data_IF_466736348578
#
_entry.id   IF_466736348578
#
_cell.length_a   1.000
_cell.length_b   1.000
_cell.length_c   1.000
_cell.angle_alpha   90.00
_cell.angle_beta   90.00
_cell.angle_gamma   90.00
#
_symmetry.space_group_name_H-M   'P 1'
#
loop_
_entity.id
_entity.type
_entity.pdbx_description
1 polymer ?
#
# COMPACT_ATOMS: atom_id res chain seq x y z
N UNK A 1 -10.59 33.70 -39.18
CA UNK A 1 -11.13 33.26 -38.03
C UNK A 1 -9.94 32.51 -37.31
N UNK A 2 -9.47 32.47 -36.02
CA UNK A 2 -8.55 31.56 -35.70
C UNK A 2 -9.27 31.00 -34.81
N UNK A 3 -9.81 29.80 -34.41
CA UNK A 3 -10.17 29.15 -33.27
C UNK A 3 -9.44 29.20 -31.71
N UNK A 4 -10.08 30.19 -31.17
CA UNK A 4 -9.19 30.09 -30.27
C UNK A 4 -9.48 28.81 -29.22
N UNK A 5 -8.90 27.85 -29.01
CA UNK A 5 -8.99 26.81 -27.88
C UNK A 5 -8.80 27.26 -26.83
N UNK A 6 -9.89 27.68 -26.22
CA UNK A 6 -10.39 28.10 -24.52
C UNK A 6 -10.12 26.84 -23.79
N UNK A 7 -9.03 26.27 -23.54
CA UNK A 7 -9.12 25.09 -22.69
C UNK A 7 -8.50 26.03 -21.19
N UNK A 8 -9.95 26.83 -20.68
CA UNK A 8 -9.79 26.43 -19.52
C UNK A 8 -9.77 25.39 -18.68
N UNK A 9 -8.55 25.57 -18.30
CA UNK A 9 -7.57 24.61 -17.12
C UNK A 9 -9.19 25.45 -15.80
N UNK A 10 -9.86 24.93 -16.00
CA UNK A 10 -10.53 24.62 -14.58
C UNK A 10 -9.90 23.91 -13.50
N UNK A 11 -9.61 24.75 -12.52
CA UNK A 11 -8.46 23.65 -11.71
C UNK A 11 -9.66 22.86 -10.73
N UNK A 12 -9.50 21.67 -10.70
CA UNK A 12 -10.74 20.37 -10.51
C UNK A 12 -10.40 20.93 -8.93
N UNK A 13 -11.08 21.72 -8.22
CA UNK A 13 -11.87 21.28 -6.65
C UNK A 13 -12.71 20.62 -7.16
N UNK A 14 -12.01 19.53 -5.41
CA UNK A 14 -13.75 18.57 -5.61
C UNK A 14 -14.21 18.79 -4.29
N UNK A 15 -15.93 18.47 -4.70
CA UNK A 15 -16.88 18.90 -3.08
C UNK A 15 -16.43 18.16 -2.54
N UNK A 16 -16.09 18.72 -1.02
CA UNK A 16 -16.17 18.00 0.37
C UNK A 16 -17.43 18.28 1.02
N UNK A 17 -17.62 17.12 1.90
CA UNK A 17 -18.64 16.63 2.59
C UNK A 17 -18.15 16.47 3.74
N UNK A 18 -18.63 16.82 4.84
CA UNK A 18 -17.93 16.38 6.43
C UNK A 18 -19.22 16.27 6.92
N UNK A 19 -18.95 15.09 7.57
CA UNK A 19 -20.37 14.78 8.84
C UNK A 19 -20.13 13.85 9.88
N UNK A 20 -21.25 14.37 11.14
CA UNK A 20 -20.50 12.90 12.23
C UNK A 20 -22.26 11.72 12.11
N UNK A 21 -21.61 10.31 11.96
CA UNK A 21 -22.75 9.84 11.91
C UNK A 21 -22.68 8.64 13.40
N UNK A 22 -23.59 9.15 13.76
CA UNK A 22 -23.94 8.20 15.15
C UNK A 22 -24.13 6.46 14.68
N UNK A 23 -23.51 6.03 15.56
CA UNK A 23 -24.06 4.60 15.42
C UNK A 23 -23.38 4.01 16.63
N UNK A 24 -23.81 1.98 16.59
CA UNK A 24 -23.88 1.68 18.14
C UNK A 24 -22.55 1.78 18.59
N UNK A 25 -21.55 2.11 17.86
CA UNK A 25 -20.10 1.51 18.36
C UNK A 25 -19.50 3.57 17.97
N UNK A 26 -20.44 4.38 18.30
CA UNK A 26 -19.95 5.81 18.62
C UNK A 26 -19.98 6.52 17.52
N UNK A 27 -19.44 7.67 17.64
CA UNK A 27 -19.84 8.70 16.43
C UNK A 27 -18.61 9.05 16.01
N UNK A 28 -18.57 8.74 14.10
CA UNK A 28 -17.68 8.89 13.45
C UNK A 28 -17.66 9.97 12.37
N UNK A 29 -16.55 10.58 12.58
CA UNK A 29 -16.23 11.71 11.82
C UNK A 29 -15.95 11.17 10.52
N UNK A 30 -16.81 11.58 9.37
CA UNK A 30 -16.58 10.93 8.40
C UNK A 30 -16.34 12.27 7.03
N UNK A 31 -15.62 11.99 6.33
CA UNK A 31 -15.50 12.78 5.05
C UNK A 31 -15.34 12.66 3.52
N UNK A 32 -16.43 13.14 2.81
CA UNK A 32 -16.66 12.40 1.32
C UNK A 32 -16.03 13.53 0.42
N UNK A 33 -14.95 12.96 -0.17
CA UNK A 33 -14.02 14.13 -1.24
C UNK A 33 -14.68 13.48 -3.05
N UNK A 34 -15.17 14.45 -3.60
CA UNK A 34 -15.59 14.22 -4.83
C UNK A 34 -17.15 14.24 -4.69
N UNK A 35 -17.58 13.73 -6.16
CA UNK A 35 -19.25 13.61 -6.19
C UNK A 35 -18.67 12.12 -6.34
N UNK A 36 -20.37 11.72 -5.45
CA UNK A 36 -20.31 9.98 -5.33
C UNK A 36 -21.31 9.85 -6.97
N UNK A 37 -20.92 8.47 -7.43
CA UNK A 37 -21.16 8.08 -8.91
C UNK A 37 -21.62 7.02 -8.40
N UNK A 38 -23.16 6.23 -8.86
CA UNK A 38 -23.62 5.11 -8.95
C UNK A 38 -22.84 4.18 -9.87
N UNK A 39 -22.69 2.97 -9.38
CA UNK A 39 -21.78 1.56 -9.76
C UNK A 39 -20.63 1.48 -9.85
N UNK A 40 -19.90 2.53 -8.94
CA UNK A 40 -18.58 2.83 -9.26
C UNK A 40 -18.13 2.72 -7.22
N UNK A 41 -17.03 1.57 -7.24
CA UNK A 41 -16.44 1.78 -5.53
C UNK A 41 -16.24 3.34 -4.86
N UNK A 42 -16.31 3.86 -4.04
CA UNK A 42 -15.14 4.49 -3.11
C UNK A 42 -14.14 4.50 -2.87
N UNK A 43 -12.57 5.21 -2.39
CA UNK A 43 -11.92 4.70 -1.73
C UNK A 43 -12.08 5.37 -0.79
N UNK A 44 -12.61 4.21 0.18
CA UNK A 44 -12.76 3.97 1.92
C UNK A 44 -11.62 3.78 2.46
N UNK A 45 -10.93 5.33 3.55
CA UNK A 45 -9.62 5.52 4.07
C UNK A 45 -9.92 5.39 5.59
N UNK A 46 -9.19 4.50 5.94
CA UNK A 46 -9.23 4.43 7.93
C UNK A 46 -7.91 4.94 8.17
N UNK A 47 -7.19 5.50 9.59
CA UNK A 47 -6.07 5.66 9.38
C UNK A 47 -5.11 4.89 10.61
N UNK A 48 -3.95 5.14 10.82
CA UNK A 48 -3.26 4.45 12.28
C UNK A 48 -3.80 5.10 13.63
N UNK A 49 -3.57 4.29 14.49
CA UNK A 49 -3.29 5.18 15.80
C UNK A 49 -2.46 6.41 16.17
N UNK A 50 -3.24 7.63 16.54
CA UNK A 50 -2.70 8.62 17.16
C UNK A 50 -2.28 9.36 15.53
N UNK A 51 -2.96 9.37 14.32
CA UNK A 51 -3.17 10.18 13.47
C UNK A 51 -4.79 10.46 13.32
N UNK A 52 -5.25 11.13 11.95
CA UNK A 52 -6.73 11.40 11.81
C UNK A 52 -6.43 10.80 10.18
N UNK A 53 -7.68 11.39 9.31
CA UNK A 53 -7.20 11.12 7.86
C UNK A 53 -6.73 12.48 7.50
N UNK A 54 -6.24 13.43 7.74
CA UNK A 54 -5.12 14.60 7.71
C UNK A 54 -4.06 14.51 7.77
N UNK A 55 -3.52 13.63 9.06
CA UNK A 55 -2.08 13.35 9.66
C UNK A 55 -1.79 12.39 8.57
N UNK A 56 -2.45 11.12 8.06
CA UNK A 56 -2.27 10.08 7.80
C UNK A 56 -2.75 9.91 6.18
N UNK A 57 -3.21 10.31 5.47
CA UNK A 57 -3.51 10.68 3.98
C UNK A 57 -4.04 11.72 2.94
N UNK A 58 -3.45 13.35 3.77
CA UNK A 58 -3.30 14.05 3.04
C UNK A 58 -2.36 14.55 2.11
N UNK A 59 -1.23 14.19 2.52
CA UNK A 59 -0.44 14.55 1.76
C UNK A 59 -0.14 13.26 0.60
N UNK A 60 -0.79 12.02 0.65
CA UNK A 60 -0.97 11.45 -0.49
C UNK A 60 -2.26 11.90 -1.24
N UNK A 61 -3.57 12.27 -1.14
CA UNK A 61 -4.33 12.60 -2.07
C UNK A 61 -4.31 13.86 -2.26
N UNK A 62 -3.52 15.15 -1.86
CA UNK A 62 -3.11 16.11 -2.48
C UNK A 62 -1.73 16.33 -3.50
N UNK A 63 -1.47 15.27 -3.74
CA UNK A 63 0.06 15.17 -4.32
C UNK A 63 -0.51 14.73 -6.18
N UNK A 64 -0.22 15.57 -6.61
CA UNK A 64 -0.11 15.99 -8.26
C UNK A 64 -0.57 14.37 -9.12
N UNK A 65 -0.14 13.16 -9.09
CA UNK A 65 -0.11 11.99 -9.59
C UNK A 65 -1.71 11.50 -9.19
N UNK A 66 -2.15 11.47 -7.69
CA UNK A 66 -3.30 11.43 -7.20
C UNK A 66 -4.60 11.77 -7.92
N UNK A 67 -4.12 12.78 -8.57
CA UNK A 67 -5.83 13.45 -9.41
C UNK A 67 -5.63 12.30 -10.56
N UNK A 68 -4.79 11.69 -10.90
CA UNK A 68 -5.62 10.44 -12.03
C UNK A 68 -6.59 9.54 -11.62
N UNK A 69 -6.24 9.18 -10.32
CA UNK A 69 -7.27 8.15 -9.23
C UNK A 69 -8.99 9.42 -8.96
N UNK A 70 -8.18 10.54 -8.09
CA UNK A 70 -9.51 10.84 -7.71
C UNK A 70 -10.59 11.83 -8.51
N UNK A 71 -10.19 11.57 -9.93
CA UNK A 71 -10.90 12.50 -10.80
C UNK A 71 -12.19 11.26 -11.41
N UNK A 72 -11.73 10.16 -11.31
CA UNK A 72 -12.43 8.77 -11.54
C UNK A 72 -13.47 8.36 -10.23
N UNK A 73 -12.55 8.17 -9.23
CA UNK A 73 -12.99 7.56 -7.53
C UNK A 73 -13.16 8.50 -6.64
N UNK A 74 -14.49 8.52 -6.07
CA UNK A 74 -14.36 9.48 -4.93
C UNK A 74 -14.04 8.68 -4.01
N UNK A 75 -13.42 9.92 -2.57
CA UNK A 75 -13.18 9.33 -1.61
C UNK A 75 -13.52 9.99 -0.09
N UNK A 76 -13.60 8.49 0.93
CA UNK A 76 -14.48 8.66 1.76
C UNK A 76 -13.58 8.32 3.02
N UNK A 77 -13.40 9.04 3.96
CA UNK A 77 -12.33 9.40 5.20
C UNK A 77 -13.25 8.80 5.95
N UNK A 78 -12.86 7.62 6.92
CA UNK A 78 -13.43 7.51 7.99
C UNK A 78 -12.54 7.82 8.92
N UNK A 79 -12.88 8.45 10.08
CA UNK A 79 -11.85 8.76 11.62
C UNK A 79 -12.42 8.24 12.48
N UNK A 80 -11.79 7.48 13.19
CA UNK A 80 -12.26 6.53 14.48
C UNK A 80 -12.57 7.44 15.13
N UNK A 81 -13.74 7.17 16.36
CA UNK A 81 -14.32 7.79 17.63
C UNK A 81 -13.39 8.58 18.12
N UNK A 82 -13.43 9.75 18.62
CA UNK A 82 -12.92 11.05 18.92
C UNK A 82 -11.36 11.48 18.73
N UNK A 83 -11.09 10.74 17.48
CA UNK A 83 -9.55 10.74 16.43
C UNK A 83 -9.81 12.47 15.85
N UNK A 84 -10.73 13.14 15.20
CA UNK A 84 -10.92 13.92 14.56
C UNK A 84 -10.39 15.50 15.44
N UNK A 85 -9.81 16.36 14.24
CA UNK A 85 -9.40 17.66 15.19
C UNK A 85 -10.34 18.43 16.07
N UNK A 86 -9.96 18.61 17.19
CA UNK A 86 -10.70 19.36 18.32
C UNK A 86 -11.90 18.81 18.78
N UNK A 87 -12.08 17.26 18.55
CA UNK A 87 -12.71 16.76 19.28
C UNK A 87 -12.70 16.59 20.73
N UNK A 88 -14.37 16.43 21.56
CA UNK A 88 -14.02 16.33 22.57
C UNK A 88 -13.98 15.03 23.30
N UNK A 89 -13.40 15.33 24.69
CA UNK A 89 -13.09 13.88 25.70
C UNK A 89 -13.96 13.07 25.65
N UNK A 90 -13.83 11.64 25.45
CA UNK A 90 -15.16 10.57 25.37
C UNK A 90 -15.39 10.71 26.78
N UNK A 91 -16.32 9.92 27.08
CA UNK A 91 -16.76 10.15 28.86
C UNK A 91 -16.47 8.63 28.99
N UNK A 92 -15.98 9.10 30.35
CA UNK A 92 -15.22 7.98 30.77
C UNK A 92 -16.00 6.28 31.49
N UNK A 93 -17.14 6.61 31.22
CA UNK A 93 -18.30 5.81 31.40
C UNK A 93 -18.58 5.26 30.10
N UNK A 94 -18.06 5.21 29.01
CA UNK A 94 -18.38 5.01 27.81
C UNK A 94 -17.31 4.03 27.80
N UNK A 95 -17.15 2.89 27.13
CA UNK A 95 -15.77 1.75 26.57
C UNK A 95 -15.55 1.86 25.29
N UNK A 96 -14.29 2.10 25.03
CA UNK A 96 -14.22 2.79 23.57
C UNK A 96 -14.46 1.40 22.96
N UNK A 97 -14.64 1.39 21.49
CA UNK A 97 -15.03 0.24 20.61
C UNK A 97 -13.81 -0.35 20.47
N UNK A 98 -14.16 -1.77 20.30
CA UNK A 98 -13.05 -3.04 20.31
C UNK A 98 -12.78 -2.36 18.19
N UNK A 99 -11.35 -3.09 18.08
CA UNK A 99 -11.26 -2.78 16.79
C UNK A 99 -12.41 -3.99 15.96
N UNK A 100 -13.10 -4.92 16.65
CA UNK A 100 -14.40 -5.51 16.28
C UNK A 100 -15.33 -4.60 15.68
N UNK A 101 -16.08 -4.16 16.84
CA UNK A 101 -16.87 -3.04 17.01
C UNK A 101 -16.31 -2.04 15.82
N UNK A 102 -15.40 -1.40 15.57
CA UNK A 102 -14.81 -0.46 14.70
C UNK A 102 -15.41 -1.35 13.24
N UNK A 103 -15.06 -2.31 13.13
CA UNK A 103 -15.42 -3.07 11.69
C UNK A 103 -16.72 -3.28 11.66
N UNK A 104 -17.57 -3.35 12.28
CA UNK A 104 -18.77 -3.27 12.13
C UNK A 104 -19.83 -2.21 12.14
N UNK A 105 -18.91 -1.40 12.45
CA UNK A 105 -19.28 0.40 11.98
C UNK A 105 -19.54 -0.06 10.65
N UNK A 106 -18.43 -0.13 9.78
CA UNK A 106 -18.42 0.40 8.50
C UNK A 106 -19.60 0.26 7.54
N UNK A 107 -20.32 -1.33 7.85
CA UNK A 107 -21.77 -1.33 6.89
C UNK A 107 -22.98 -0.06 7.34
N UNK A 108 -23.00 0.09 8.32
CA UNK A 108 -23.87 1.01 8.10
C UNK A 108 -23.16 2.34 7.93
N UNK A 109 -22.31 2.89 8.30
CA UNK A 109 -21.48 4.11 7.78
C UNK A 109 -21.75 4.06 5.80
N UNK A 110 -21.63 3.03 5.14
CA UNK A 110 -21.89 2.93 3.94
C UNK A 110 -22.90 2.82 3.46
N UNK A 111 -23.99 2.51 4.28
CA UNK A 111 -25.23 2.22 3.73
C UNK A 111 -26.22 3.82 3.92
N UNK A 112 -25.56 4.43 4.96
CA UNK A 112 -26.18 5.71 5.83
C UNK A 112 -25.42 6.70 4.39
N UNK A 113 -24.34 6.59 3.67
CA UNK A 113 -23.80 6.88 2.65
C UNK A 113 -24.25 6.89 0.84
N UNK A 114 -25.01 5.64 1.13
CA UNK A 114 -25.96 4.89 -0.18
C UNK A 114 -24.73 4.35 -1.20
N UNK A 115 -23.47 3.87 0.07
CA UNK A 115 -22.33 3.13 -0.93
C UNK A 115 -22.43 2.04 -1.31
N UNK A 116 -22.00 1.42 -2.14
CA UNK A 116 -22.31 -0.20 -2.26
C UNK A 116 -21.10 -0.84 -2.15
N UNK A 117 -20.09 -0.80 -2.39
CA UNK A 117 -18.56 -1.01 -2.25
C UNK A 117 -17.80 -0.57 -2.12
N UNK A 118 -16.14 -0.83 -1.83
CA UNK A 118 -14.94 0.18 -1.63
C UNK A 118 -13.67 -0.45 -2.07
N UNK A 119 -13.05 0.10 -2.69
CA UNK A 119 -11.62 -0.23 -1.88
C UNK A 119 -11.12 0.57 -1.02
N UNK A 120 -11.07 -0.18 0.15
CA UNK A 120 -10.39 0.29 1.39
C UNK A 120 -9.18 0.23 1.26
N UNK A 121 -8.44 1.81 1.91
CA UNK A 121 -6.89 2.01 1.88
C UNK A 121 -6.64 2.33 3.39
N UNK A 122 -5.78 1.49 4.08
CA UNK A 122 -6.19 1.15 5.57
C UNK A 122 -4.59 1.40 6.14
N UNK A 123 -3.95 2.10 7.17
CA UNK A 123 -2.66 2.08 8.07
C UNK A 123 -2.76 1.62 9.05
N UNK A 124 -2.05 0.42 9.67
CA UNK A 124 -1.69 -0.13 10.51
C UNK A 124 -3.34 -0.43 11.30
N UNK A 125 -3.75 0.05 12.47
CA UNK A 125 -4.73 0.25 13.08
C UNK A 125 -6.10 0.09 12.27
N UNK A 126 -5.71 0.77 11.02
CA UNK A 126 -6.98 1.02 10.19
C UNK A 126 -7.05 -0.30 8.78
N UNK A 127 -5.77 -0.66 8.60
CA UNK A 127 -5.64 -1.65 8.02
C UNK A 127 -6.16 -3.00 8.56
N UNK A 128 -6.15 -3.32 9.55
CA UNK A 128 -6.64 -4.40 10.80
C UNK A 128 -8.27 -4.28 10.43
N UNK A 129 -8.49 -3.36 10.98
CA UNK A 129 -10.71 -2.56 10.84
C UNK A 129 -10.94 -3.66 9.28
N UNK A 130 -9.99 -2.67 7.98
CA UNK A 130 -10.53 -2.50 6.97
C UNK A 130 -10.28 -4.28 6.38
N UNK A 131 -9.18 -5.19 6.84
CA UNK A 131 -9.18 -6.57 6.86
C UNK A 131 -9.96 -7.39 7.41
N UNK A 132 -10.74 -6.58 8.82
CA UNK A 132 -11.64 -7.55 9.53
C UNK A 132 -13.06 -7.03 8.81
N UNK A 133 -13.43 -6.11 8.89
CA UNK A 133 -14.56 -5.57 7.60
C UNK A 133 -14.40 -6.66 6.28
N UNK A 134 -13.23 -6.60 5.70
CA UNK A 134 -13.79 -7.55 4.38
C UNK A 134 -13.44 -9.24 4.73
N UNK A 135 -13.55 -9.93 6.06
CA UNK A 135 -13.55 -10.65 6.38
C UNK A 135 -14.69 -11.09 6.61
N UNK A 136 -15.72 -10.15 7.13
CA UNK A 136 -16.99 -10.25 7.57
C UNK A 136 -17.98 -9.81 6.52
N UNK A 137 -17.84 -8.73 5.61
CA UNK A 137 -18.43 -8.59 4.64
C UNK A 137 -17.87 -8.21 3.12
N UNK A 138 -17.31 -9.64 2.56
CA UNK A 138 -16.57 -9.44 1.31
C UNK A 138 -17.16 -9.01 0.02
N UNK A 139 -19.01 -9.18 -0.01
CA UNK A 139 -19.24 -8.60 -0.64
C UNK A 139 -19.63 -6.87 -1.18
N UNK A 140 -19.10 -6.27 -0.12
CA UNK A 140 -18.89 -4.67 0.08
C UNK A 140 -17.88 -4.41 0.03
N UNK A 141 -16.46 -5.31 -0.60
CA UNK A 141 -14.71 -4.94 -0.01
C UNK A 141 -14.70 -5.45 -1.65
N UNK A 142 -14.19 -4.65 -2.75
CA UNK A 142 -14.00 -4.81 -3.91
C UNK A 142 -12.13 -5.14 -3.83
N UNK A 143 -11.36 -4.61 -3.32
CA UNK A 143 -9.92 -4.59 -2.99
C UNK A 143 -9.82 -3.97 -1.63
N UNK A 144 -8.11 -4.24 -1.14
CA UNK A 144 -7.80 -3.72 -0.35
C UNK A 144 -6.18 -3.02 -0.27
N UNK A 145 -5.73 -2.31 0.16
CA UNK A 145 -4.74 -1.56 -0.28
C UNK A 145 -4.22 -1.55 1.68
N UNK A 146 -3.19 -2.40 2.43
CA UNK A 146 -2.94 -2.35 3.46
C UNK A 146 -1.42 -2.29 4.13
N UNK A 147 -1.45 -0.84 4.63
CA UNK A 147 -0.31 -0.30 4.70
C UNK A 147 0.26 -0.54 6.13
N UNK A 148 1.48 -1.18 6.62
CA UNK A 148 1.83 -1.52 8.05
C UNK A 148 1.00 -2.65 8.60
N UNK A 149 0.27 -3.35 8.01
CA UNK A 149 -0.78 -4.54 8.59
C UNK A 149 -0.39 -4.95 9.82
N UNK A 150 -0.50 -4.79 11.15
CA UNK A 150 -0.21 -6.35 11.79
C UNK A 150 -1.43 -7.12 12.39
N UNK A 151 -1.74 -8.60 11.53
CA UNK A 151 -2.78 -9.45 11.81
C UNK A 151 -2.59 -10.05 13.17
N UNK A 152 -1.83 -10.44 13.95
CA UNK A 152 -1.58 -10.92 15.09
C UNK A 152 -2.41 -9.98 16.10
N UNK A 153 -2.63 -10.55 17.61
CA UNK A 153 -2.79 -10.03 18.64
C UNK A 153 -1.40 -9.61 19.40
N UNK A 154 -1.47 -8.72 20.03
CA UNK A 154 -0.13 -8.41 20.79
C UNK A 154 0.17 -9.48 21.77
N UNK A 155 1.95 -10.12 21.82
CA UNK A 155 2.42 -11.04 22.55
C UNK A 155 2.10 -10.93 24.09
N UNK A 156 2.42 -11.93 24.51
CA UNK A 156 2.28 -11.65 26.44
C UNK A 156 4.02 -10.78 26.98
N UNK A 157 4.75 -10.86 25.74
CA UNK A 157 5.61 -10.09 26.00
C UNK A 157 5.92 -8.53 25.08
N UNK A 158 5.09 -8.49 24.26
CA UNK A 158 4.61 -6.98 24.08
C UNK A 158 3.94 -6.25 24.88
N UNK A 159 2.38 -7.31 25.46
CA UNK A 159 2.06 -6.63 26.63
C UNK A 159 2.80 -6.31 28.14
N UNK A 160 3.88 -7.20 28.32
CA UNK A 160 4.78 -6.67 29.24
C UNK A 160 5.88 -5.51 28.92
N UNK A 161 6.33 -5.51 28.08
CA UNK A 161 7.13 -4.50 27.01
C UNK A 161 6.05 -3.20 27.10
N UNK A 162 4.99 -3.40 26.77
CA UNK A 162 3.85 -2.21 26.90
C UNK A 162 3.83 -2.10 28.51
N UNK A 163 3.70 -2.74 28.93
CA UNK A 163 3.40 -1.86 30.82
C UNK A 163 4.13 -1.25 30.77
N UNK A 164 5.11 -1.97 30.69
CA UNK A 164 6.73 -1.27 30.98
C UNK A 164 6.80 0.06 30.73
N UNK A 165 7.03 0.40 29.40
CA UNK A 165 6.79 1.41 28.86
C UNK A 165 5.53 2.10 29.29
N UNK A 166 4.59 2.36 29.36
CA UNK A 166 3.45 2.68 30.03
C UNK A 166 3.60 3.51 31.10
N UNK A 167 4.40 2.89 32.13
CA UNK A 167 5.18 3.69 32.96
C UNK A 167 6.64 4.66 33.12
N UNK A 168 6.57 4.87 32.00
CA UNK A 168 8.43 4.68 31.35
C UNK A 168 8.29 6.19 30.10
N UNK A 169 7.12 5.84 29.15
CA UNK A 169 6.87 6.81 28.52
C UNK A 169 5.66 7.57 28.15
N UNK A 170 5.85 8.74 27.57
CA UNK A 170 4.62 9.30 27.28
C UNK A 170 3.72 8.90 26.05
N UNK A 171 2.47 9.43 26.01
CA UNK A 171 1.37 8.85 24.68
C UNK A 171 1.92 9.53 23.70
N UNK A 172 2.68 10.33 23.43
CA UNK A 172 3.31 11.19 22.02
C UNK A 172 4.21 9.57 22.05
N UNK A 173 5.29 9.83 22.71
CA UNK A 173 6.42 8.48 22.33
C UNK A 173 5.97 7.11 22.39
N UNK A 174 5.12 6.76 22.65
CA UNK A 174 4.19 5.50 22.13
C UNK A 174 4.18 5.55 21.09
N UNK A 175 3.24 6.30 20.65
CA UNK A 175 2.93 6.56 19.75
C UNK A 175 3.63 6.37 18.41
N UNK A 176 4.85 7.35 18.73
CA UNK A 176 6.14 7.68 17.72
C UNK A 176 7.02 6.38 17.57
N UNK A 177 6.78 5.56 18.93
CA UNK A 177 7.68 4.34 18.47
C UNK A 177 6.81 3.20 17.62
N UNK A 178 5.90 3.40 17.69
CA UNK A 178 4.50 2.81 17.30
C UNK A 178 4.73 2.63 15.50
N UNK A 179 4.91 3.98 14.90
CA UNK A 179 4.75 4.45 13.68
C UNK A 179 6.19 4.60 12.77
N UNK A 180 7.18 5.01 13.76
CA UNK A 180 8.58 5.03 13.23
C UNK A 180 9.51 3.69 13.64
N UNK A 181 9.93 3.43 12.79
CA UNK A 181 11.66 2.59 12.96
C UNK A 181 12.32 3.43 14.36
N UNK A 182 13.45 2.76 14.71
CA UNK A 182 14.35 3.41 15.87
C UNK A 182 15.25 4.12 14.78
N UNK A 183 16.03 3.93 13.56
CA UNK A 183 16.97 4.62 13.12
C UNK A 183 16.36 6.18 12.37
N UNK A 184 15.14 6.16 11.75
CA UNK A 184 13.97 6.69 11.35
C UNK A 184 13.90 8.21 12.65
N UNK A 185 13.38 7.63 13.67
CA UNK A 185 13.10 8.42 15.45
C UNK A 185 14.47 9.23 15.17
N UNK A 186 15.41 8.30 15.18
CA UNK A 186 17.10 9.09 15.80
C UNK A 186 17.71 9.76 14.41
N UNK A 187 17.33 9.77 13.05
CA UNK A 187 17.74 11.02 11.90
C UNK A 187 16.51 11.43 11.44
N UNK A 188 15.45 11.80 11.14
CA UNK A 188 14.23 12.32 10.95
C UNK A 188 13.65 13.10 11.63
N UNK A 189 14.43 13.87 12.24
CA UNK A 189 14.01 14.87 13.62
C UNK A 189 12.96 16.25 13.05
N UNK A 190 12.79 16.25 12.08
CA UNK A 190 11.80 17.36 11.34
C UNK A 190 10.23 16.82 11.76
N UNK A 191 10.43 14.88 10.41
CA UNK A 191 9.67 14.55 10.74
C UNK A 191 8.89 13.97 11.96
N UNK A 192 9.79 13.34 13.23
CA UNK A 192 9.71 13.10 14.15
C UNK A 192 8.68 14.03 14.93
N UNK A 193 9.63 15.28 14.62
CA UNK A 193 9.15 16.56 15.86
C UNK A 193 7.15 16.84 15.27
N UNK A 194 7.16 16.76 14.10
CA UNK A 194 5.72 17.18 13.92
C UNK A 194 4.57 16.06 13.78
N UNK A 195 4.92 15.01 14.06
CA UNK A 195 3.83 13.70 14.62
C UNK A 195 3.93 14.25 16.04
N UNK A 196 4.80 14.00 16.57
CA UNK A 196 4.82 14.58 17.90
C UNK A 196 4.07 15.39 18.29
N UNK A 197 4.29 16.95 18.04
CA UNK A 197 2.97 18.29 18.39
C UNK A 197 1.92 17.81 17.51
N UNK A 198 1.84 16.91 16.63
CA UNK A 198 0.24 16.57 16.21
C UNK A 198 -0.32 15.95 17.16
N UNK A 199 -0.01 15.12 17.88
CA UNK A 199 -0.16 14.13 19.11
C UNK A 199 -0.87 14.94 20.14
N UNK A 200 0.80 15.62 20.72
CA UNK A 200 0.05 16.25 21.67
C UNK A 200 -0.45 17.40 21.79
N UNK A 201 -0.61 18.32 20.40
CA UNK A 201 -1.30 19.42 21.28
C UNK A 201 -2.40 19.91 19.77
N UNK A 202 -2.50 18.91 18.45
CA UNK A 202 -3.80 18.97 17.57
C UNK A 202 -4.80 17.98 18.20
N UNK A 203 -4.56 16.73 18.62
CA UNK A 203 -5.35 15.31 18.83
C UNK A 203 -5.86 15.52 20.60
N UNK A 204 -6.79 14.83 20.40
CA UNK A 204 -7.21 14.94 21.99
C UNK A 204 -6.30 13.63 22.69
N UNK A 205 -5.74 13.79 23.43
CA UNK A 205 -4.86 12.78 23.95
C UNK A 205 -5.42 11.50 24.77
N UNK A 206 -6.78 11.94 25.06
CA UNK A 206 -7.54 10.87 26.00
C UNK A 206 -8.18 9.93 25.36
N UNK A 207 -8.41 10.88 24.09
CA UNK A 207 -8.80 9.44 23.22
C UNK A 207 -7.64 8.68 22.61
N UNK A 208 -6.67 9.88 21.91
CA UNK A 208 -5.63 8.76 21.27
C UNK A 208 -5.48 7.72 22.38
N UNK A 209 -5.15 7.66 23.54
CA UNK A 209 -5.01 6.85 24.37
C UNK A 209 -5.73 5.42 24.40
N UNK A 210 -7.01 5.99 24.33
CA UNK A 210 -8.25 4.65 24.30
C UNK A 210 -8.50 4.12 22.91
N UNK A 211 -7.87 4.96 21.79
CA UNK A 211 -7.92 4.08 20.56
C UNK A 211 -6.37 3.13 20.40
N UNK A 212 -5.47 3.55 21.56
CA UNK A 212 -4.33 2.56 21.35
C UNK A 212 -4.55 1.50 22.21
N UNK A 213 -5.17 1.49 23.48
CA UNK A 213 -5.13 0.58 24.04
C UNK A 213 -6.79 -0.51 23.14
N UNK A 214 -6.99 0.08 22.87
CA UNK A 214 -8.58 -0.87 21.74
C UNK A 214 -7.50 -1.94 20.75
N UNK A 215 -6.22 -0.83 19.86
CA UNK A 215 -5.69 -1.61 18.90
C UNK A 215 -4.40 -2.83 19.43
N UNK A 216 -3.98 -2.21 20.90
CA UNK A 216 -3.36 -3.36 21.37
C UNK A 216 -4.08 -4.57 22.39
N UNK A 217 -5.70 -4.21 22.70
CA UNK A 217 -6.23 -5.52 22.63
C UNK A 217 -6.79 -6.41 21.87
N UNK A 218 -6.22 -5.92 20.66
CA UNK A 218 -6.89 -6.93 19.06
C UNK A 218 -6.85 -7.94 19.24
N UNK A 219 -7.77 -9.17 18.83
CA UNK A 219 -7.77 -10.58 18.59
C UNK A 219 -6.83 -10.40 17.74
N UNK A 220 -5.91 -11.77 17.32
CA UNK A 220 -5.46 -12.28 16.18
C UNK A 220 -6.70 -12.24 14.61
N UNK A 221 -6.16 -11.49 13.31
CA UNK A 221 -7.21 -11.95 12.59
C UNK A 221 -7.08 -13.45 11.96
N UNK A 222 -7.83 -14.18 12.24
CA UNK A 222 -8.12 -15.56 12.33
C UNK A 222 -8.13 -15.74 10.65
N UNK A 223 -6.63 -15.74 9.55
CA UNK A 223 -6.48 -15.96 8.50
C UNK A 223 -5.51 -17.27 8.41
N UNK A 224 -6.10 -17.92 7.30
CA UNK A 224 -5.75 -18.98 6.65
C UNK A 224 -5.00 -19.18 5.37
N UNK A 225 -3.95 -19.92 4.91
CA UNK A 225 -3.50 -19.71 3.16
C UNK A 225 -4.16 -20.91 2.78
N UNK A 226 -5.28 -20.72 1.93
CA UNK A 226 -5.56 -21.86 1.38
C UNK A 226 -4.52 -22.86 0.02
N UNK A 227 -4.69 -24.31 0.78
CA UNK A 227 -4.00 -25.39 0.45
C UNK A 227 -4.51 -25.29 -1.26
N UNK A 228 -4.12 -25.42 -2.01
CA UNK A 228 -4.50 -25.68 -3.53
C UNK A 228 -5.28 -27.65 -3.15
N UNK A 229 -6.17 -27.80 -4.24
CA UNK A 229 -6.71 -29.09 -4.00
C UNK A 229 -7.14 -29.44 -2.66
N UNK A 230 -7.17 -28.90 -1.20
CA UNK A 230 -7.74 -29.20 0.03
C UNK A 230 -9.03 -28.62 -0.17
N UNK A 231 -10.20 -29.43 -0.40
CA UNK A 231 -11.66 -28.72 0.00
C UNK A 231 -12.07 -28.69 1.57
N UNK A 232 -11.17 -27.31 2.32
CA UNK A 232 -11.63 -26.90 3.23
C UNK A 232 -11.91 -25.38 2.97
N UNK A 233 -12.90 -24.82 4.37
CA UNK A 233 -13.58 -23.42 4.26
C UNK A 233 -12.44 -22.70 4.67
N UNK A 234 -11.44 -22.33 4.06
CA UNK A 234 -10.23 -21.44 4.30
C UNK A 234 -10.87 -20.01 5.00
N UNK A 235 -11.15 -19.56 5.98
CA UNK A 235 -11.24 -17.74 6.20
C UNK A 235 -9.87 -17.05 5.67
N UNK A 236 -10.26 -16.34 4.33
CA UNK A 236 -9.29 -15.61 3.92
C UNK A 236 -10.05 -14.18 3.48
N UNK A 237 -9.22 -13.29 3.30
CA UNK A 237 -9.58 -12.27 2.46
C UNK A 237 -10.01 -13.03 1.17
N UNK A 238 -11.23 -12.54 0.20
CA UNK A 238 -11.83 -12.93 -1.08
C UNK A 238 -11.14 -11.59 -1.81
N UNK A 239 -11.07 -10.41 -1.66
CA UNK A 239 -10.85 -9.46 -2.61
C UNK A 239 -9.47 -9.41 -2.64
N UNK A 240 -8.71 -8.64 -3.64
CA UNK A 240 -7.79 -8.43 -4.12
C UNK A 240 -7.04 -7.74 -2.92
N UNK A 241 -5.93 -8.17 -2.41
CA UNK A 241 -5.24 -7.39 -1.33
C UNK A 241 -3.56 -6.57 -1.90
N UNK A 242 -3.09 -5.45 -1.82
CA UNK A 242 -1.98 -5.11 -1.86
C UNK A 242 -1.56 -4.93 -0.58
N UNK A 243 -0.92 -5.37 -0.33
CA UNK A 243 0.27 -5.43 1.41
C UNK A 243 1.21 -3.66 0.75
N UNK A 244 1.76 -3.29 2.14
CA UNK A 244 2.42 -2.20 1.75
C UNK A 244 3.52 -1.76 2.84
N UNK A 245 4.94 -1.95 3.09
CA UNK A 245 5.22 -1.87 4.22
C UNK A 245 7.00 -0.74 3.56
N UNK A 246 7.64 -0.17 4.54
CA UNK A 246 8.70 0.64 4.27
C UNK A 246 9.58 -0.52 4.50
N UNK A 247 10.87 -0.68 3.97
CA UNK A 247 12.03 -1.37 4.51
C UNK A 247 12.69 -1.59 5.82
N UNK A 248 12.43 -0.35 6.39
CA UNK A 248 13.03 0.49 7.43
C UNK A 248 11.83 0.37 8.87
N UNK A 249 10.38 0.15 8.16
CA UNK A 249 9.12 0.11 9.08
C UNK A 249 9.11 -1.00 10.41
N UNK A 250 8.76 -0.62 11.85
CA UNK A 250 8.60 -1.74 12.57
C UNK A 250 7.53 -2.77 12.58
N UNK A 251 6.51 -2.39 11.47
CA UNK A 251 5.62 -3.24 11.25
C UNK A 251 6.31 -4.45 9.93
N UNK A 252 7.38 -4.42 9.64
CA UNK A 252 7.94 -5.37 8.37
C UNK A 252 7.47 -6.98 8.64
N UNK A 253 7.92 -7.23 9.64
CA UNK A 253 7.49 -8.45 10.21
C UNK A 253 6.62 -9.03 10.13
N UNK A 254 5.41 -8.41 10.71
CA UNK A 254 3.87 -8.58 10.31
C UNK A 254 3.42 -8.35 9.34
N UNK A 255 3.74 -7.44 8.56
CA UNK A 255 3.46 -7.86 7.30
C UNK A 255 3.83 -8.85 6.34
N UNK A 256 5.19 -9.16 6.52
CA UNK A 256 5.45 -10.57 5.72
C UNK A 256 4.58 -11.45 6.42
N UNK A 257 4.09 -11.69 7.35
CA UNK A 257 3.63 -12.85 8.28
C UNK A 257 1.97 -12.49 7.92
N UNK A 258 1.82 -11.43 7.74
CA UNK A 258 0.64 -11.26 6.93
C UNK A 258 0.38 -12.21 5.49
N UNK A 259 1.43 -11.64 4.40
CA UNK A 259 1.50 -12.51 3.61
C UNK A 259 1.37 -13.53 3.53
N UNK A 260 1.79 -14.64 4.36
CA UNK A 260 2.39 -15.40 4.46
C UNK A 260 1.00 -16.56 4.89
N UNK A 261 -0.22 -15.41 5.39
CA UNK A 261 -1.33 -16.02 6.21
C UNK A 261 -2.66 -15.96 4.63
N UNK A 262 -1.81 -15.26 3.93
CA UNK A 262 -3.04 -14.65 3.07
C UNK A 262 -2.92 -15.53 1.10
N UNK A 263 -3.80 -15.70 0.98
CA UNK A 263 -4.10 -16.31 -0.62
C UNK A 263 -3.22 -15.67 -2.14
N UNK A 264 -2.12 -16.38 -2.09
CA UNK A 264 -0.94 -15.59 -3.36
C UNK A 264 -1.77 -15.39 -4.28
N UNK A 265 -2.77 -15.88 -4.63
CA UNK A 265 -3.30 -15.47 -5.98
C UNK A 265 -3.97 -14.27 -6.20
N UNK A 266 -4.18 -13.24 -4.90
CA UNK A 266 -5.22 -12.07 -5.04
C UNK A 266 -4.52 -11.51 -4.28
N UNK A 267 -3.11 -11.22 -3.30
CA UNK A 267 -2.56 -10.85 -2.76
C UNK A 267 -1.56 -10.53 -2.77
N UNK A 268 -0.39 -9.53 -3.18
CA UNK A 268 0.40 -8.73 -3.65
C UNK A 268 1.39 -8.27 -2.48
N UNK A 269 2.50 -8.12 -2.24
CA UNK A 269 3.44 -7.62 -1.19
C UNK A 269 4.36 -6.75 -1.96
N UNK A 270 4.24 -5.47 -1.86
CA UNK A 270 4.88 -4.53 -1.50
C UNK A 270 6.21 -3.58 -0.68
N UNK A 271 7.48 -4.53 -0.68
CA UNK A 271 8.11 -3.52 0.34
C UNK A 271 9.48 -2.42 -0.47
N UNK A 272 8.78 -1.34 -0.01
CA UNK A 272 9.48 0.05 -0.34
C UNK A 272 10.69 0.29 -0.13
N UNK A 273 11.62 0.52 -0.79
CA UNK A 273 13.11 0.75 -0.22
C UNK A 273 13.35 2.38 -0.15
N UNK A 274 14.16 2.35 0.60
CA UNK A 274 14.20 3.31 1.92
C UNK A 274 13.27 4.00 2.57
N UNK A 275 12.18 3.13 2.78
CA UNK A 275 11.41 4.20 3.60
C UNK A 275 10.94 3.63 5.12
N UNK A 276 10.28 4.19 5.72
CA UNK A 276 10.04 4.23 6.99
C UNK A 276 8.57 3.38 7.71
N UNK A 277 8.38 4.05 8.56
CA UNK A 277 7.00 4.25 8.85
C UNK A 277 5.95 4.78 8.35
N UNK A 278 5.66 5.34 7.35
CA UNK A 278 4.34 6.20 6.46
C UNK A 278 4.97 5.72 5.10
N UNK A 279 4.93 5.19 4.35
CA UNK A 279 4.92 5.18 3.16
C UNK A 279 4.37 6.23 2.10
N UNK A 280 2.87 6.69 2.56
CA UNK A 280 2.16 7.33 1.98
C UNK A 280 2.28 8.80 2.35
N UNK A 281 3.43 8.99 3.32
CA UNK A 281 3.61 10.48 3.19
C UNK A 281 5.23 10.39 2.80
N UNK A 282 6.09 9.72 3.09
CA UNK A 282 7.62 10.04 2.90
C UNK A 282 7.69 9.54 1.24
N UNK A 283 6.90 8.43 0.82
CA UNK A 283 7.43 7.95 -0.62
C UNK A 283 5.86 8.41 -1.68
N UNK A 284 4.85 9.30 -1.42
CA UNK A 284 3.54 9.18 -2.21
C UNK A 284 3.29 8.59 -3.39
N UNK A 285 4.23 9.30 -4.15
CA UNK A 285 4.17 9.02 -5.98
C UNK A 285 4.20 7.81 -6.11
N UNK A 286 5.22 6.43 -5.07
CA UNK A 286 5.24 5.18 -5.52
C UNK A 286 4.36 4.76 -5.16
N UNK A 287 3.69 5.48 -3.60
CA UNK A 287 2.32 4.79 -3.25
C UNK A 287 0.98 4.89 -4.09
N UNK A 288 1.20 5.94 -5.12
CA UNK A 288 0.15 6.46 -5.84
C UNK A 288 0.36 5.51 -7.40
N UNK A 289 1.67 5.25 -7.60
CA UNK A 289 1.83 4.39 -8.85
C UNK A 289 1.58 3.43 -8.56
N UNK A 290 1.15 2.31 -7.56
CA UNK A 290 1.06 1.06 -7.13
C UNK A 290 -0.17 1.31 -6.65
N UNK A 291 -0.69 2.11 -5.97
CA UNK A 291 -2.57 2.29 -6.07
C UNK A 291 -3.17 1.99 -7.39
N UNK A 292 -2.47 3.35 -8.14
CA UNK A 292 -3.36 3.45 -10.02
C UNK A 292 -3.07 1.27 -10.53
N UNK A 293 -1.98 0.78 -10.44
CA UNK A 293 -2.04 -0.16 -10.90
C UNK A 293 -2.80 -1.63 -10.41
N UNK A 294 -3.19 -1.35 -9.10
CA UNK A 294 -4.25 -2.23 -8.24
C UNK A 294 -5.07 -1.90 -8.75
N UNK A 295 -5.93 -0.98 -8.67
CA UNK A 295 -7.16 -0.13 -9.36
C UNK A 295 -7.32 -0.61 -10.88
N UNK A 296 -6.32 -0.49 -11.88
CA UNK A 296 -6.47 -1.06 -12.99
C UNK A 296 -6.75 -2.24 -13.32
N UNK A 297 -5.73 -2.95 -12.39
CA UNK A 297 -5.89 -4.46 -12.15
C UNK A 297 -7.64 -5.37 -11.99
N UNK A 298 -8.13 -4.59 -10.72
CA UNK A 298 -9.54 -4.40 -10.74
C UNK A 298 -10.65 -3.92 -12.22
N UNK A 299 -10.41 -3.24 -12.90
CA UNK A 299 -10.67 -2.70 -14.08
C UNK A 299 -11.49 -1.43 -13.81
N UNK A 300 -11.27 -0.42 -13.05
CA UNK A 300 -11.93 0.48 -12.43
C UNK A 300 -11.36 1.97 -13.15
N UNK A 301 -10.20 1.69 -13.51
CA UNK A 301 -9.40 2.83 -14.11
C UNK A 301 -9.00 2.45 -15.76
N UNK A 302 -8.98 3.24 -16.84
CA UNK A 302 -8.90 2.99 -17.93
C UNK A 302 -7.20 2.86 -18.38
N UNK A 303 -6.61 1.92 -18.81
CA UNK A 303 -5.28 2.04 -18.63
C UNK A 303 -4.73 3.02 -20.30
N UNK A 304 -5.08 4.11 -19.97
CA UNK A 304 -4.35 5.08 -21.24
C UNK A 304 -2.89 5.18 -20.64
N UNK A 305 -2.44 4.49 -22.05
CA UNK A 305 -1.10 4.56 -22.77
C UNK A 305 0.05 4.99 -21.15
N UNK A 306 1.03 4.03 -20.80
CA UNK A 306 2.04 4.09 -20.20
C UNK A 306 3.18 4.60 -21.10
N UNK A 307 3.24 6.07 -21.02
CA UNK A 307 4.03 7.17 -21.32
C UNK A 307 5.12 6.59 -20.59
N UNK A 308 5.46 5.54 -19.75
CA UNK A 308 7.42 5.91 -19.47
C UNK A 308 7.61 4.30 -19.95
N UNK A 309 7.51 3.74 -20.99
CA UNK A 309 8.32 3.02 -21.31
C UNK A 309 9.01 4.25 -22.46
N UNK A 310 10.09 4.89 -21.80
CA UNK A 310 10.96 5.41 -22.45
C UNK A 310 12.47 4.89 -22.45
N UNK A 311 12.24 3.54 -23.82
CA UNK A 311 13.07 2.72 -24.58
C UNK A 311 14.11 3.79 -24.89
N UNK A 312 15.35 3.82 -23.73
CA UNK A 312 15.98 4.80 -24.57
C UNK A 312 16.95 3.94 -25.27
N UNK A 313 16.81 3.81 -26.98
CA UNK A 313 17.32 3.43 -28.11
C UNK A 313 16.94 4.70 -28.74
N UNK A 314 17.74 5.71 -28.69
CA UNK A 314 18.08 6.74 -29.63
C UNK A 314 19.29 6.42 -30.75
N UNK A 315 18.56 5.50 -31.36
CA UNK A 315 19.46 5.13 -32.89
C UNK A 315 19.77 6.45 -33.39
N UNK A 316 20.60 7.30 -33.53
CA UNK A 316 20.88 8.59 -34.23
C UNK A 316 20.94 7.89 -35.93
N UNK A 317 19.91 8.68 -36.80
CA UNK A 317 19.99 9.10 -38.30
C UNK A 317 19.62 10.28 -38.26
N UNK A 318 20.41 10.97 -38.88
CA UNK A 318 20.51 11.96 -39.64
C UNK A 318 19.53 12.02 -40.25
N UNK A 319 18.41 13.58 -40.35
CA UNK A 319 17.43 14.13 -41.49
C UNK A 319 18.19 15.69 -41.34
N UNK A 320 19.31 16.13 -42.08
CA UNK A 320 19.08 17.33 -42.67
C UNK A 320 19.17 17.87 -44.60
N UNK A 321 17.60 17.86 -44.63
CA UNK A 321 17.17 17.64 -46.30
C UNK A 321 17.48 19.24 -46.52
N UNK A 322 18.00 19.95 -47.44
CA UNK A 322 17.96 21.27 -48.27
C UNK A 322 18.21 20.98 -49.41
N UNK A 323 17.00 21.30 -49.83
CA UNK A 323 17.26 21.58 -51.56
C UNK A 323 17.72 21.98 -52.51
N UNK A 324 18.65 21.58 -53.38
CA UNK A 324 19.17 22.50 -54.57
C UNK A 324 19.62 22.08 -55.72
N UNK A 325 19.42 22.37 -56.73
CA UNK A 325 19.33 22.37 -58.15
C UNK A 325 20.43 21.60 -58.97
N UNK A 326 19.77 21.52 -60.12
CA UNK A 326 20.24 21.15 -61.42
C UNK A 326 21.06 19.68 -61.96
N UNK A 327 20.29 19.64 -63.21
CA UNK A 327 20.76 18.71 -64.46
C UNK A 327 21.86 17.70 -64.43
N UNK A 328 21.72 16.69 -65.64
CA UNK A 328 22.00 16.06 -66.91
C UNK A 328 22.98 15.27 -67.07
N UNK A 329 22.49 14.16 -67.73
CA UNK A 329 22.84 13.35 -68.60
C UNK A 329 23.57 11.62 -68.19
N UNK A 330 22.71 10.97 -68.90
CA UNK A 330 23.35 10.23 -69.80
C UNK A 330 24.83 8.83 -69.07
N UNK A 331 24.70 7.57 -69.05
CA UNK A 331 24.45 6.64 -70.01
C UNK A 331 25.04 5.64 -69.58
N UNK A 332 24.27 3.92 -70.27
CA UNK A 332 24.91 2.73 -70.76
C UNK A 332 25.79 2.08 -69.57
N UNK A 333 25.89 0.86 -69.15
CA UNK A 333 25.23 -0.40 -70.43
C UNK A 333 25.27 -1.44 -69.36
N UNK A 334 24.88 -2.77 -70.00
CA UNK A 334 25.00 -4.01 -70.40
C UNK A 334 25.78 -4.79 -69.01
N UNK A 335 26.32 -5.96 -68.62
CA UNK A 335 25.50 -7.27 -68.70
C UNK A 335 25.74 -8.01 -67.62
N UNK A 336 24.61 -9.39 -67.80
CA UNK A 336 24.72 -10.58 -67.64
C UNK A 336 26.44 -10.76 -66.86
N UNK A 337 25.77 -12.00 -65.57
CA UNK A 337 25.22 -12.81 -65.34
C UNK A 337 26.11 -14.46 -65.71
N UNK A 338 26.04 -15.03 -64.74
CA UNK A 338 25.59 -16.84 -65.01
C UNK A 338 26.21 -17.11 -63.77
N UNK A 339 25.43 -18.30 -63.21
CA UNK A 339 25.81 -19.48 -62.37
C UNK A 339 26.77 -20.34 -62.83
N UNK A 340 27.21 -21.33 -61.94
CA UNK A 340 26.94 -22.76 -61.68
C UNK A 340 27.74 -23.26 -61.05
N UNK A 341 27.19 -24.16 -60.72
CA UNK A 341 27.28 -25.25 -59.75
C UNK A 341 28.61 -26.29 -59.47
N UNK A 342 29.69 -27.00 -58.70
CA UNK A 342 29.99 -27.97 -58.12
C UNK A 342 31.49 -28.25 -57.02
N UNK A 343 30.51 -29.19 -56.34
CA UNK A 343 31.76 -30.27 -55.32
C UNK A 343 32.33 -29.73 -54.39
N UNK A 344 32.06 -30.59 -53.44
CA UNK A 344 33.08 -31.96 -52.52
C UNK A 344 33.85 -31.97 -51.75
N UNK A 345 33.55 -32.05 -50.63
CA UNK A 345 35.09 -32.41 -49.64
C UNK A 345 35.99 -31.60 -49.10
N UNK A 346 36.30 -31.74 -47.64
CA UNK A 346 36.08 -32.83 -46.87
C UNK A 346 36.81 -32.05 -45.43
N UNK A 347 36.62 -33.11 -44.03
CA UNK A 347 37.01 -32.69 -43.06
C UNK A 347 37.58 -31.55 -41.92
N UNK A 348 36.90 -31.76 -40.67
CA UNK A 348 37.60 -31.34 -39.80
C UNK A 348 36.62 -30.67 -38.56
N UNK A 349 35.98 -31.39 -37.20
CA UNK A 349 36.84 -32.28 -36.54
C UNK A 349 36.47 -31.77 -35.04
N UNK A 350 35.20 -32.20 -34.38
CA UNK A 350 35.73 -32.30 -32.74
C UNK A 350 35.16 -31.29 -32.14
N UNK A 351 34.74 -30.67 -30.96
CA UNK A 351 33.73 -31.68 -30.02
C UNK A 351 33.38 -30.79 -28.93
N UNK A 352 32.25 -30.92 -28.73
CA UNK A 352 30.96 -30.21 -27.26
C UNK A 352 31.79 -30.69 -26.03
N UNK A 353 31.81 -29.40 -25.03
CA UNK A 353 32.06 -29.94 -23.70
C UNK A 353 30.82 -29.23 -22.50
N UNK A 354 29.60 -30.06 -22.64
CA UNK A 354 28.30 -29.38 -21.80
C UNK A 354 29.30 -29.53 -19.99
N UNK A 355 29.39 -28.89 -18.84
CA UNK A 355 29.66 -29.90 -17.39
C UNK A 355 28.63 -29.21 -16.66
N UNK A 356 27.46 -30.12 -16.12
CA UNK A 356 26.72 -29.99 -15.06
C UNK A 356 27.64 -30.55 -13.84
N UNK A 357 27.32 -30.61 -12.39
CA UNK A 357 27.65 -30.78 -11.17
C UNK A 357 26.67 -30.49 -10.21
N UNK A 358 26.08 -31.73 -9.06
CA UNK A 358 25.51 -31.86 -8.07
C UNK A 358 26.16 -32.09 -6.94
N UNK A 359 25.54 -31.32 -5.76
CA UNK A 359 26.12 -31.76 -4.80
C UNK A 359 26.45 -32.81 -3.93
N UNK A 360 27.46 -32.66 -3.01
CA UNK A 360 27.76 -33.40 -2.00
C UNK A 360 28.34 -33.16 -0.63
N UNK A 361 27.59 -34.24 0.30
CA UNK A 361 27.26 -33.99 1.39
C UNK A 361 28.60 -34.69 2.52
N UNK A 362 28.49 -34.17 3.58
CA UNK A 362 29.51 -35.08 4.77
C UNK A 362 30.77 -34.45 5.55
N UNK A 363 30.92 -34.35 6.22
CA UNK A 363 30.68 -34.74 7.71
C UNK A 363 31.88 -34.06 9.02
N UNK A 364 31.48 -34.18 9.96
CA UNK A 364 31.88 -34.81 11.21
C UNK A 364 32.13 -33.67 12.25
N UNK A 365 32.14 -33.78 13.35
CA UNK A 365 32.47 -33.62 14.89
C UNK A 365 33.40 -32.92 16.12
N UNK A 366 33.08 -31.81 16.81
CA UNK A 366 33.80 -32.14 18.14
C UNK A 366 32.95 -31.50 19.49
N UNK A 367 33.31 -32.61 20.25
CA UNK A 367 32.64 -32.77 21.32
C UNK A 367 32.89 -31.59 23.15
N UNK A 368 32.30 -31.13 23.66
CA UNK A 368 32.29 -31.00 25.21
C UNK A 368 30.88 -31.05 25.85
N UNK A 369 31.64 -31.16 27.09
CA UNK A 369 30.38 -31.83 28.38
C UNK A 369 29.97 -30.80 28.82
N UNK A 370 28.70 -31.14 29.83
CA UNK A 370 28.30 -30.72 30.91
C UNK A 370 28.96 -30.21 32.10
N UNK A 371 28.27 -29.39 33.04
CA UNK A 371 28.39 -29.40 34.35
C UNK A 371 27.28 -28.69 35.00
N UNK A 372 26.18 -29.44 35.76
CA UNK A 372 25.10 -28.96 36.86
C UNK A 372 26.10 -28.03 37.82
N UNK A 373 25.25 -27.04 38.34
CA UNK A 373 25.58 -26.79 39.90
C UNK A 373 24.41 -26.26 40.58
N UNK A 374 23.66 -26.91 41.41
CA UNK A 374 22.52 -26.34 42.44
C UNK A 374 23.08 -25.65 43.44
N UNK A 375 22.54 -24.05 43.93
CA UNK A 375 22.05 -23.83 44.71
C UNK A 375 21.24 -23.01 44.81
#
# INVERSE_FOLDING_TARGET
MVLEENDCDSVFEPQITEEHVETPYGDFHCIVTGTLRANRPVILTFHDVGLNHKTCFETLFNHVDMQEITRHLTVFHVEAPGQHEAAKTLPAAHAYPSMDQLSEALPALLKHFGLHSVIGLGVGAGAYILAKFALNHPDLVDGLVLININPNAEGIMDTVAYKITEWTHTLPDTVITHLFGKDEIQTNHDLIATYRHHITTTMNQSNVSQFIRSYNSRSALEVERPVPGENINFRTLKCSTLLVVGDNSPAVEAVVDCNSKLNPTNTTLLKMADCGGLPQVVQPAKVIEALKYFIQGMGYLSSRSMTRLRSRTTSGSSVSSFEGLRSRAHTNELQRGRTHSHGLEEKRGRAHTDVSMESISNSNQAISRSTEVAC
#
